data_IF_429483229262
#
_entry.id   IF_429483229262
#
_cell.length_a   1.000
_cell.length_b   1.000
_cell.length_c   1.000
_cell.angle_alpha   90.00
_cell.angle_beta   90.00
_cell.angle_gamma   90.00
#
_symmetry.space_group_name_H-M   'P 1'
#
loop_
_entity.id
_entity.type
_entity.pdbx_description
1 polymer ?
#
# COMPACT_ATOMS: atom_id res chain seq x y z
N UNK A 1 -1.55 6.49 13.50
CA UNK A 1 -0.50 5.41 12.90
C UNK A 1 0.64 6.54 12.49
N UNK A 2 1.81 6.41 12.01
CA UNK A 2 2.81 6.79 12.03
C UNK A 2 4.08 6.23 10.74
N UNK A 3 4.66 6.59 10.27
CA UNK A 3 5.22 6.42 9.22
C UNK A 3 5.98 4.71 9.45
N UNK A 4 6.69 4.49 10.41
CA UNK A 4 7.56 3.32 10.53
C UNK A 4 6.13 2.44 10.51
N UNK A 5 5.26 2.23 11.53
CA UNK A 5 4.16 1.77 11.12
C UNK A 5 3.50 1.29 9.88
N UNK A 6 3.39 2.13 9.06
CA UNK A 6 3.09 1.43 8.10
C UNK A 6 3.77 1.15 7.07
N UNK A 7 5.18 1.56 6.98
CA UNK A 7 6.40 0.80 6.66
C UNK A 7 5.72 -0.93 6.51
N UNK A 8 6.47 -0.85 8.26
CA UNK A 8 6.22 -1.94 8.56
C UNK A 8 5.16 -2.80 8.27
N UNK A 9 4.21 -2.71 8.02
CA UNK A 9 3.28 -3.10 7.49
C UNK A 9 3.38 -3.92 6.48
N UNK A 10 3.36 -2.50 5.57
CA UNK A 10 3.51 -2.72 4.08
C UNK A 10 4.64 -3.95 3.77
N UNK A 11 5.67 -4.24 4.05
CA UNK A 11 6.76 -5.24 4.42
C UNK A 11 6.05 -6.76 4.36
N UNK A 12 5.44 -6.32 5.94
CA UNK A 12 4.91 -7.87 5.88
C UNK A 12 3.62 -8.06 4.87
N UNK A 13 2.67 -7.36 4.64
CA UNK A 13 1.98 -7.27 3.44
C UNK A 13 2.31 -7.76 2.15
N UNK A 14 3.70 -7.56 1.86
CA UNK A 14 4.31 -7.88 0.74
C UNK A 14 5.10 -9.43 0.68
N UNK A 15 5.22 -9.58 1.98
CA UNK A 15 5.76 -10.83 2.15
C UNK A 15 5.19 -11.78 1.62
N UNK A 16 4.04 -11.28 2.71
CA UNK A 16 2.28 -12.15 2.68
C UNK A 16 1.73 -12.77 1.34
N UNK A 17 1.73 -11.81 0.36
CA UNK A 17 0.88 -11.60 -0.75
C UNK A 17 1.74 -11.46 -2.09
N UNK A 18 2.98 -11.26 -2.03
CA UNK A 18 3.72 -10.97 -3.18
C UNK A 18 3.83 -12.15 -4.11
N UNK A 19 3.35 -13.48 -3.80
CA UNK A 19 3.08 -14.19 -4.64
C UNK A 19 1.57 -14.76 -5.41
N UNK A 20 0.98 -13.90 -4.48
CA UNK A 20 -1.00 -13.84 -4.68
C UNK A 20 -0.91 -12.35 -5.62
N UNK A 21 -0.65 -11.64 -5.98
CA UNK A 21 -0.82 -10.41 -6.33
C UNK A 21 0.53 -10.29 -7.36
N UNK A 22 1.82 -10.90 -7.61
CA UNK A 22 2.98 -10.31 -8.21
C UNK A 22 3.47 -9.59 -7.70
N UNK A 23 3.82 -9.35 -6.36
CA UNK A 23 3.88 -7.28 -5.95
C UNK A 23 5.47 -7.88 -5.95
N UNK A 24 6.02 -6.71 -6.70
CA UNK A 24 7.38 -6.59 -6.36
C UNK A 24 7.87 -5.61 -5.86
N UNK A 25 7.25 -4.54 -5.46
CA UNK A 25 7.65 -3.15 -4.96
C UNK A 25 6.36 -2.99 -4.19
N UNK A 26 6.45 -2.18 -3.01
CA UNK A 26 5.33 -1.70 -2.75
C UNK A 26 6.15 -0.75 -1.37
N UNK A 27 5.41 0.62 -1.44
CA UNK A 27 6.20 1.57 -0.24
C UNK A 27 4.64 3.16 -0.40
N UNK A 28 5.31 3.83 0.38
CA UNK A 28 4.31 4.67 1.11
C UNK A 28 5.17 6.32 0.35
N UNK A 29 4.37 6.83 -0.24
CA UNK A 29 4.44 8.55 -0.48
C UNK A 29 3.65 9.62 0.08
N UNK A 30 4.13 10.38 -0.32
CA UNK A 30 3.23 11.81 0.05
C UNK A 30 3.22 12.16 1.27
N UNK A 31 2.17 12.53 1.96
CA UNK A 31 2.33 12.87 3.49
C UNK A 31 2.20 11.86 4.33
N UNK A 32 1.60 10.09 4.15
CA UNK A 32 2.02 9.45 4.94
C UNK A 32 3.29 9.34 4.75
N UNK A 33 4.76 9.39 3.75
CA UNK A 33 6.25 9.05 3.88
C UNK A 33 6.61 10.19 4.49
N UNK A 34 5.99 11.84 4.43
CA UNK A 34 6.70 12.56 5.41
C UNK A 34 6.62 12.79 7.08
N UNK A 35 5.71 11.65 6.97
CA UNK A 35 5.03 11.25 8.78
C UNK A 35 4.13 12.91 9.06
N UNK A 36 3.44 13.20 8.10
CA UNK A 36 2.57 14.47 8.31
C UNK A 36 1.29 14.14 8.19
N UNK A 37 0.86 12.65 8.11
CA UNK A 37 -0.58 11.83 7.95
C UNK A 37 -1.40 12.45 9.34
N UNK A 38 -2.73 12.85 8.75
CA UNK A 38 -3.98 13.37 9.63
C UNK A 38 -5.12 12.19 9.50
N UNK A 39 -6.15 11.98 10.46
CA UNK A 39 -7.35 11.70 10.46
C UNK A 39 -8.15 11.68 8.93
N UNK A 40 -7.90 12.62 8.10
CA UNK A 40 -8.43 13.07 6.55
C UNK A 40 -7.65 13.05 5.88
N UNK A 41 -5.89 12.07 5.87
CA UNK A 41 -5.36 12.23 5.09
C UNK A 41 -5.94 10.64 4.21
N UNK A 42 -5.81 10.30 3.18
CA UNK A 42 -5.65 9.41 2.40
C UNK A 42 -4.29 8.94 2.64
N UNK A 43 -3.77 7.93 2.40
CA UNK A 43 -2.62 7.01 2.69
C UNK A 43 -2.10 6.46 1.03
N UNK A 44 -1.26 7.35 0.36
CA UNK A 44 -0.81 7.02 -0.76
C UNK A 44 0.18 6.34 -0.98
N UNK A 45 -0.09 4.82 -1.46
CA UNK A 45 0.71 3.62 -1.75
C UNK A 45 1.21 3.40 -3.13
N UNK A 46 2.45 3.25 -3.66
CA UNK A 46 3.07 2.98 -4.43
C UNK A 46 3.36 1.76 -5.01
N UNK A 47 3.12 0.92 -5.87
CA UNK A 47 3.20 -0.66 -6.21
C UNK A 47 3.36 -0.42 -7.45
N UNK A 48 4.60 -1.55 -7.15
CA UNK A 48 4.91 -2.48 -8.79
C UNK A 48 4.90 -3.55 -9.33
N UNK A 49 3.80 -4.32 -9.87
CA UNK A 49 3.50 -5.62 -10.14
C UNK A 49 4.44 -6.19 -10.91
N UNK A 50 4.37 -7.61 -11.26
CA UNK A 50 5.54 -8.35 -11.81
C UNK A 50 4.43 -8.37 -13.41
N UNK A 51 3.18 -8.11 -13.05
CA UNK A 51 2.21 -8.52 -14.19
C UNK A 51 1.60 -7.18 -13.85
N UNK A 52 1.01 -6.37 -14.35
CA UNK A 52 -0.26 -5.36 -14.14
C UNK A 52 -1.53 -6.15 -14.26
N UNK A 53 -2.25 -5.83 -13.12
CA UNK A 53 -3.59 -6.53 -13.54
C UNK A 53 -4.54 -5.96 -12.09
N UNK A 54 -5.82 -4.99 -13.05
CA UNK A 54 -6.68 -4.36 -11.92
C UNK A 54 -7.07 -4.60 -11.01
N UNK A 55 -7.37 -6.03 -11.01
CA UNK A 55 -8.14 -6.99 -10.21
C UNK A 55 -7.45 -7.22 -8.79
N UNK A 56 -6.03 -7.04 -9.52
CA UNK A 56 -5.31 -7.87 -8.04
C UNK A 56 -5.10 -5.83 -7.65
N UNK A 57 -4.35 -4.72 -7.75
CA UNK A 57 -4.53 -3.17 -7.46
C UNK A 57 -5.91 -3.51 -6.56
N UNK A 58 -7.29 -3.82 -6.68
CA UNK A 58 -8.32 -3.75 -6.57
C UNK A 58 -8.56 -4.27 -5.04
N UNK A 59 -7.84 -5.35 -5.52
CA UNK A 59 -7.93 -6.34 -4.14
C UNK A 59 -6.73 -5.86 -3.26
N UNK A 60 -5.82 -5.29 -3.45
CA UNK A 60 -4.17 -5.07 -2.75
C UNK A 60 -5.27 -3.92 -2.22
N UNK A 61 -5.56 -2.86 -2.76
CA UNK A 61 -6.20 -1.63 -1.97
C UNK A 61 -7.69 -1.55 -0.88
N UNK A 62 -8.44 -2.95 -0.99
CA UNK A 62 -9.44 -3.21 0.12
C UNK A 62 -8.81 -3.99 1.07
N UNK A 63 -7.45 -4.93 0.71
CA UNK A 63 -7.04 -5.59 2.00
C UNK A 63 -6.34 -4.70 2.59
N UNK A 64 -5.48 -3.76 2.08
CA UNK A 64 -4.76 -2.52 3.02
C UNK A 64 -6.00 -1.44 3.91
N UNK A 65 -6.95 -1.15 2.68
CA UNK A 65 -7.86 -0.62 3.70
C UNK A 65 -8.64 -0.74 4.87
N UNK A 66 -8.76 -2.16 4.51
CA UNK A 66 -9.66 -3.37 5.64
C UNK A 66 -8.90 -3.77 7.23
N UNK A 67 -7.82 -3.40 6.47
CA UNK A 67 -6.30 -3.59 7.89
C UNK A 67 -6.09 -2.61 8.60
N UNK A 68 -5.67 -1.64 7.58
CA UNK A 68 -5.29 -0.12 8.00
C UNK A 68 -6.29 0.21 8.55
N UNK A 69 -7.52 0.61 8.38
CA UNK A 69 -9.08 0.93 8.56
C UNK A 69 -8.82 2.80 8.37
N UNK A 70 -7.80 3.21 7.04
CA UNK A 70 -7.41 4.39 6.82
C UNK A 70 -7.82 4.35 4.89
N UNK A 71 -8.50 5.27 4.57
CA UNK A 71 -8.36 5.50 3.07
C UNK A 71 -7.41 5.08 2.29
N UNK A 72 -6.80 4.35 1.20
CA UNK A 72 -5.97 3.75 0.66
C UNK A 72 -6.23 4.31 -0.68
N UNK A 73 -4.82 5.46 -1.71
CA UNK A 73 -5.19 5.35 -2.73
C UNK A 73 -3.40 4.70 -3.23
N UNK A 74 -3.84 3.84 -4.43
CA UNK A 74 -2.99 3.23 -5.28
C UNK A 74 -2.42 3.87 -6.58
N UNK A 75 -1.07 3.85 -6.25
CA UNK A 75 -0.61 4.42 -7.51
C UNK A 75 0.27 3.07 -8.39
N UNK A 76 -0.18 2.57 -9.35
CA UNK A 76 1.13 1.48 -10.10
C UNK A 76 2.16 2.00 -10.81
N UNK A 77 3.15 1.65 -10.47
CA UNK A 77 4.53 2.07 -11.35
C UNK A 77 4.75 0.78 -12.16
N UNK A 78 5.52 1.06 -13.15
CA UNK A 78 5.79 0.02 -13.94
C UNK A 78 4.85 -0.27 -15.04
#
# INVERSE_FOLDING_TARGET
MNKDEILLFLRRFREKYHSKYNIVKIGVFGSAARDSMNDKSDIDIVVDLGRPDYFNLIGIKQALEEQLHYPVDIVRTG
#
